data_IF_912667888894
#
_entry.id   IF_912667888894
#
_cell.length_a   1.000
_cell.length_b   1.000
_cell.length_c   1.000
_cell.angle_alpha   90.00
_cell.angle_beta   90.00
_cell.angle_gamma   90.00
#
_symmetry.space_group_name_H-M   'P 1'
#
loop_
_entity.id
_entity.type
_entity.pdbx_description
1 polymer ?
#
# COMPACT_ATOMS: atom_id res chain seq x y z
N UNK A 1 12.99 49.11 -33.98
CA UNK A 1 11.66 48.35 -34.35
C UNK A 1 11.58 47.27 -34.46
N UNK A 2 11.40 47.10 -32.90
CA UNK A 2 10.83 45.28 -32.44
C UNK A 2 9.48 45.16 -32.84
N UNK A 3 9.10 44.25 -34.25
CA UNK A 3 7.75 44.15 -34.00
C UNK A 3 7.79 42.11 -32.94
N UNK A 4 6.49 42.32 -32.66
CA UNK A 4 5.96 41.73 -31.41
C UNK A 4 6.12 40.63 -31.59
N UNK A 5 6.44 39.33 -31.15
CA UNK A 5 6.47 37.80 -31.39
C UNK A 5 5.41 37.49 -32.15
N UNK A 6 3.96 38.08 -31.99
CA UNK A 6 2.85 37.32 -32.85
C UNK A 6 2.52 38.39 -33.83
N UNK A 7 3.68 38.91 -34.47
CA UNK A 7 3.42 39.87 -35.62
C UNK A 7 4.63 39.27 -37.08
N UNK A 8 5.10 38.10 -36.60
CA UNK A 8 5.57 37.59 -37.21
C UNK A 8 5.14 36.36 -38.14
N UNK A 9 5.40 36.55 -39.36
CA UNK A 9 4.44 34.87 -39.79
C UNK A 9 5.47 33.85 -39.73
N UNK A 10 5.26 32.42 -39.33
CA UNK A 10 6.25 31.38 -38.75
C UNK A 10 6.87 30.30 -40.00
N UNK A 11 7.88 31.14 -39.69
CA UNK A 11 8.50 30.10 -41.47
C UNK A 11 8.43 28.83 -41.58
N UNK A 12 8.21 28.37 -42.79
CA UNK A 12 7.24 27.19 -43.01
C UNK A 12 8.77 25.99 -42.60
N UNK A 13 8.58 25.06 -41.81
CA UNK A 13 9.37 23.95 -40.86
C UNK A 13 10.18 23.75 -42.17
N UNK A 14 11.48 23.17 -42.75
CA UNK A 14 12.17 22.40 -43.46
C UNK A 14 11.69 21.34 -43.44
N UNK A 15 11.35 20.56 -44.63
CA UNK A 15 11.16 19.51 -44.94
C UNK A 15 11.69 17.63 -44.21
N UNK A 16 12.73 18.13 -43.78
CA UNK A 16 14.23 17.28 -43.54
C UNK A 16 14.16 16.93 -41.69
N UNK A 17 13.49 18.37 -41.05
CA UNK A 17 13.15 18.48 -39.83
C UNK A 17 11.63 17.95 -39.24
N UNK A 18 10.43 18.00 -40.29
CA UNK A 18 9.28 17.38 -40.83
C UNK A 18 9.55 15.99 -40.68
N UNK A 19 10.84 15.25 -41.47
CA UNK A 19 10.55 14.24 -41.64
C UNK A 19 11.56 13.27 -40.20
N UNK A 20 12.14 14.25 -39.52
CA UNK A 20 13.02 13.54 -38.97
C UNK A 20 12.13 13.72 -37.37
N UNK A 21 11.14 14.65 -37.05
CA UNK A 21 9.79 14.85 -36.25
C UNK A 21 8.83 13.13 -36.19
N UNK A 22 8.75 13.13 -38.17
CA UNK A 22 7.79 11.99 -38.09
C UNK A 22 8.56 10.58 -37.56
N UNK A 23 9.51 10.58 -38.05
CA UNK A 23 10.38 9.19 -37.55
C UNK A 23 10.72 8.99 -36.37
N UNK A 24 10.83 10.05 -35.69
CA UNK A 24 10.41 9.66 -34.06
C UNK A 24 9.55 9.39 -33.09
N UNK A 25 8.28 10.15 -34.10
CA UNK A 25 7.17 9.99 -33.75
C UNK A 25 6.62 8.32 -33.96
N UNK A 26 6.80 8.16 -34.94
CA UNK A 26 6.65 6.69 -34.77
C UNK A 26 7.86 5.62 -34.34
N UNK A 27 8.87 6.08 -34.28
CA UNK A 27 9.41 5.08 -33.25
C UNK A 27 8.88 4.90 -31.55
N UNK A 28 8.43 6.66 -31.03
CA UNK A 28 7.79 6.42 -29.99
C UNK A 28 6.47 5.52 -29.85
N UNK A 29 5.82 5.56 -31.02
CA UNK A 29 4.40 4.97 -31.34
C UNK A 29 4.65 3.24 -31.26
N UNK A 30 5.53 3.05 -31.85
CA UNK A 30 5.96 1.58 -32.12
C UNK A 30 6.26 1.08 -30.70
N UNK A 31 7.33 1.77 -30.07
CA UNK A 31 7.66 1.08 -28.70
C UNK A 31 6.83 1.30 -27.36
N UNK A 32 5.27 2.41 -27.60
CA UNK A 32 4.61 1.95 -26.54
C UNK A 32 3.54 1.01 -27.21
N UNK A 33 3.30 1.05 -28.30
CA UNK A 33 2.76 -0.51 -29.09
C UNK A 33 3.20 -2.01 -28.41
N UNK A 34 4.56 -1.71 -28.23
CA UNK A 34 5.59 -3.26 -27.93
C UNK A 34 5.60 -3.43 -26.85
N UNK A 35 5.55 -2.25 -25.54
CA UNK A 35 5.38 -2.24 -24.45
C UNK A 35 4.00 -3.05 -23.92
N UNK A 36 2.64 -2.64 -24.65
CA UNK A 36 1.43 -3.16 -24.18
C UNK A 36 1.11 -4.14 -24.78
N UNK A 37 2.38 -5.28 -25.70
CA UNK A 37 2.04 -6.65 -25.76
C UNK A 37 2.58 -7.77 -25.57
N UNK A 38 3.44 -7.16 -23.87
CA UNK A 38 3.68 -7.94 -23.15
C UNK A 38 2.98 -9.02 -22.34
N UNK A 39 2.51 -10.37 -22.69
CA UNK A 39 1.18 -10.78 -21.51
C UNK A 39 1.97 -10.57 -19.98
N UNK A 40 1.13 -9.61 -19.35
CA UNK A 40 0.89 -9.37 -18.06
C UNK A 40 0.90 -10.55 -16.88
N UNK A 41 1.87 -11.03 -16.21
CA UNK A 41 2.27 -12.26 -14.99
C UNK A 41 0.72 -12.20 -14.39
N UNK A 42 0.35 -13.29 -15.03
CA UNK A 42 -0.72 -13.22 -13.75
C UNK A 42 -0.73 -13.80 -12.38
N UNK A 43 -1.70 -13.64 -11.70
CA UNK A 43 -1.33 -13.36 -10.26
C UNK A 43 -2.10 -14.74 -9.57
N UNK A 44 -2.00 -15.49 -9.09
CA UNK A 44 -1.75 -16.61 -8.13
C UNK A 44 -2.92 -16.50 -6.92
N UNK A 45 -3.49 -17.76 -7.10
CA UNK A 45 -4.08 -17.62 -5.22
C UNK A 45 -3.33 -17.03 -4.18
N UNK A 46 -3.70 -16.27 -3.28
CA UNK A 46 -2.79 -15.72 -2.18
C UNK A 46 -2.24 -14.34 -2.26
N UNK A 47 -2.55 -13.36 -3.44
CA UNK A 47 -2.33 -12.53 -4.14
C UNK A 47 -2.97 -11.85 -4.58
N UNK A 48 -3.92 -12.37 -4.66
CA UNK A 48 -5.23 -11.63 -5.34
C UNK A 48 -6.00 -10.20 -4.75
N UNK A 49 -6.26 -10.55 -3.53
CA UNK A 49 -7.09 -9.50 -2.50
C UNK A 49 -6.13 -8.08 -2.25
N UNK A 50 -4.88 -8.38 -2.03
CA UNK A 50 -3.54 -7.72 -1.92
C UNK A 50 -3.82 -6.78 -3.14
N UNK A 51 -3.26 -7.19 -4.26
CA UNK A 51 -3.21 -6.58 -5.57
C UNK A 51 -4.37 -6.16 -5.99
N UNK A 52 -5.99 -6.44 -5.97
CA UNK A 52 -7.22 -5.62 -6.15
C UNK A 52 -7.39 -4.18 -4.84
N UNK A 53 -6.87 -4.16 -3.91
CA UNK A 53 -7.03 -3.79 -2.72
C UNK A 53 -5.99 -2.71 -3.05
N UNK A 54 -4.75 -3.17 -2.92
CA UNK A 54 -4.10 -2.02 -3.54
C UNK A 54 -3.95 -1.10 -4.68
N UNK A 55 -4.59 -1.71 -5.76
CA UNK A 55 -5.00 -1.03 -7.12
C UNK A 55 -6.13 0.16 -6.60
N UNK A 56 -6.97 -0.53 -5.78
CA UNK A 56 -8.10 0.31 -5.52
C UNK A 56 -7.67 1.33 -5.06
N UNK A 57 -7.16 1.41 -3.96
CA UNK A 57 -6.37 2.59 -2.88
C UNK A 57 -5.90 3.47 -4.30
N UNK A 58 -5.08 3.06 -4.81
CA UNK A 58 -4.04 3.87 -6.13
C UNK A 58 -5.47 4.61 -6.74
N UNK A 59 -6.36 4.17 -7.46
CA UNK A 59 -7.52 4.79 -8.06
C UNK A 59 -7.94 5.56 -7.08
N UNK A 60 -8.23 5.51 -6.28
CA UNK A 60 -8.83 6.12 -4.88
C UNK A 60 -7.98 7.15 -5.09
N UNK A 61 -6.92 7.41 -4.43
CA UNK A 61 -6.10 8.30 -3.87
C UNK A 61 -5.71 9.51 -5.70
N UNK A 62 -6.09 8.78 -6.85
CA UNK A 62 -6.27 9.76 -7.99
C UNK A 62 -8.35 10.67 -8.01
N UNK A 63 -8.37 10.62 -6.95
CA UNK A 63 -9.77 10.79 -6.90
C UNK A 63 -10.94 10.40 -7.83
N UNK A 64 -10.54 8.52 -7.90
CA UNK A 64 -11.68 8.11 -8.82
C UNK A 64 -12.79 7.98 -7.47
N UNK A 65 -13.49 7.87 -8.35
CA UNK A 65 -14.82 7.38 -7.79
C UNK A 65 -15.51 5.62 -7.67
N UNK A 66 -16.23 5.38 -6.67
CA UNK A 66 -16.84 3.82 -6.22
C UNK A 66 -17.08 3.38 -7.69
N UNK A 67 -17.83 3.56 -8.75
CA UNK A 67 -18.11 3.18 -9.96
C UNK A 67 -16.65 2.77 -11.00
N UNK A 68 -15.95 3.64 -10.86
CA UNK A 68 -14.63 4.12 -11.65
C UNK A 68 -13.49 3.09 -11.78
N UNK A 69 -13.81 2.48 -9.63
CA UNK A 69 -13.16 1.60 -9.31
C UNK A 69 -13.42 0.33 -9.52
N UNK A 70 -14.78 0.30 -9.10
CA UNK A 70 -15.55 -1.04 -9.37
C UNK A 70 -15.29 -1.37 -10.76
N UNK A 71 -14.75 -0.53 -11.58
CA UNK A 71 -14.92 -1.16 -13.25
C UNK A 71 -13.55 -1.29 -13.65
N UNK A 72 -13.12 -0.82 -12.87
CA UNK A 72 -11.48 -1.10 -13.35
C UNK A 72 -10.80 -2.27 -12.81
N UNK A 73 -11.13 -2.43 -11.27
CA UNK A 73 -11.23 -3.81 -10.47
C UNK A 73 -11.84 -5.30 -11.45
N UNK A 74 -12.87 -4.91 -12.22
CA UNK A 74 -13.32 -5.96 -12.60
C UNK A 74 -12.49 -6.27 -14.00
N UNK A 75 -12.02 -5.55 -14.63
CA UNK A 75 -11.24 -5.48 -16.06
C UNK A 75 -9.88 -6.06 -15.51
N UNK A 76 -8.98 -5.63 -13.74
CA UNK A 76 -8.50 -6.51 -14.03
C UNK A 76 -8.17 -8.12 -13.35
N UNK A 77 -9.04 -7.79 -12.70
CA UNK A 77 -9.34 -9.46 -12.02
C UNK A 77 -9.86 -10.33 -13.07
N UNK A 78 -10.20 -9.70 -13.93
CA UNK A 78 -10.49 -10.82 -15.34
C UNK A 78 -9.34 -10.99 -16.26
N UNK A 79 -8.62 -9.92 -16.12
CA UNK A 79 -7.41 -10.15 -17.27
C UNK A 79 -6.06 -10.77 -16.22
N UNK A 80 -6.05 -10.55 -15.32
CA UNK A 80 -4.82 -10.83 -14.64
C UNK A 80 -4.87 -11.31 -13.32
N UNK A 81 -5.98 -11.71 -12.78
CA UNK A 81 -6.10 -12.67 -11.61
C UNK A 81 -6.33 -14.67 -12.36
N UNK A 82 -5.48 -15.42 -11.48
CA UNK A 82 -6.27 -16.77 -11.80
C UNK A 82 -6.05 -17.54 -10.79
N UNK A 83 -7.02 -18.43 -10.30
CA UNK A 83 -8.49 -17.78 -10.89
C UNK A 83 -9.18 -16.97 -10.85
N UNK A 84 -9.89 -15.83 -11.06
CA UNK A 84 -10.73 -14.47 -11.32
C UNK A 84 -11.48 -14.89 -9.59
N UNK A 85 -11.35 -13.71 -8.95
CA UNK A 85 -12.20 -14.11 -7.64
C UNK A 85 -13.61 -13.56 -8.07
N UNK A 86 -14.94 -13.71 -7.37
CA UNK A 86 -16.04 -13.39 -7.15
C UNK A 86 -16.44 -12.12 -7.39
N UNK A 87 -17.74 -11.96 -8.11
CA UNK A 87 -18.01 -9.83 -8.41
C UNK A 87 -18.21 -9.84 -6.95
N UNK A 88 -18.75 -10.45 -6.08
CA UNK A 88 -19.20 -9.49 -4.62
C UNK A 88 -18.01 -9.96 -3.82
N UNK A 89 -16.78 -10.33 -4.21
CA UNK A 89 -15.75 -10.25 -3.05
C UNK A 89 -15.02 -8.99 -4.36
N UNK A 90 -14.84 -8.87 -5.31
CA UNK A 90 -14.83 -7.66 -6.32
C UNK A 90 -15.24 -6.13 -5.63
N UNK A 91 -16.20 -6.30 -5.70
CA UNK A 91 -17.25 -5.03 -5.03
C UNK A 91 -17.21 -4.77 -3.55
N UNK A 92 -17.02 -5.73 -2.59
CA UNK A 92 -16.76 -5.06 -1.21
C UNK A 92 -14.69 -4.92 -1.31
N UNK A 93 -14.05 -5.04 -2.03
CA UNK A 93 -12.61 -4.72 -1.76
C UNK A 93 -12.94 -3.04 -2.77
N UNK A 94 -13.68 -2.99 -3.31
CA UNK A 94 -13.76 -1.35 -3.49
C UNK A 94 -14.81 -0.92 -2.96
N UNK A 95 -15.74 -0.70 -1.95
CA UNK A 95 -16.46 -0.51 -1.01
C UNK A 95 -15.32 -0.56 0.03
N UNK A 96 -14.70 -1.09 0.61
CA UNK A 96 -13.85 -1.18 1.44
C UNK A 96 -13.03 0.45 1.44
N UNK A 97 -12.33 0.15 0.11
CA UNK A 97 -11.40 1.27 -0.05
C UNK A 97 -12.59 2.35 0.00
N UNK A 98 -13.38 2.85 -0.81
CA UNK A 98 -13.82 3.92 -0.70
C UNK A 98 -14.79 4.86 0.08
N UNK A 99 -14.99 4.03 1.50
CA UNK A 99 -14.97 4.24 2.97
C UNK A 99 -13.90 5.51 3.15
N UNK A 100 -12.90 5.66 2.78
CA UNK A 100 -11.93 6.50 3.45
C UNK A 100 -12.06 7.59 2.26
N UNK A 101 -12.03 9.00 2.43
CA UNK A 101 -12.33 9.95 1.91
C UNK A 101 -11.17 9.81 0.59
N UNK A 102 -11.18 10.32 -0.27
CA UNK A 102 -9.89 10.36 -1.43
C UNK A 102 -8.54 11.54 -0.84
N UNK A 103 -7.48 11.26 -0.32
CA UNK A 103 -6.59 12.13 0.23
C UNK A 103 -6.73 13.38 -0.66
N UNK A 104 -7.41 14.38 0.02
CA UNK A 104 -7.54 16.41 -0.72
C UNK A 104 -5.84 16.38 -0.91
N UNK A 105 -6.08 16.62 -1.68
CA UNK A 105 -4.65 17.29 -2.45
C UNK A 105 -4.23 18.43 -1.36
N UNK A 106 -2.89 18.46 -0.81
CA UNK A 106 -2.42 18.60 1.09
C UNK A 106 -2.28 19.93 0.94
N UNK A 107 -2.89 21.55 0.65
CA UNK A 107 -2.75 22.26 1.45
C UNK A 107 -2.22 22.10 2.70
N UNK A 108 -2.16 21.17 3.70
CA UNK A 108 -2.19 21.13 4.88
C UNK A 108 -0.88 21.16 5.75
N UNK A 109 0.06 20.38 4.92
CA UNK A 109 1.34 20.30 5.21
C UNK A 109 2.73 21.57 5.09
N UNK A 110 2.93 22.09 5.73
CA UNK A 110 3.96 22.95 5.33
C UNK A 110 5.16 22.92 4.83
N UNK A 111 5.80 23.34 4.13
CA UNK A 111 6.87 22.85 3.28
C UNK A 111 8.08 22.91 3.93
N UNK A 112 8.46 21.75 5.28
CA UNK A 112 9.10 22.17 6.37
C UNK A 112 9.71 20.20 6.65
N UNK A 113 10.38 20.11 7.01
CA UNK A 113 11.08 18.77 7.44
C UNK A 113 10.03 17.87 8.28
N UNK A 114 9.36 18.99 9.25
CA UNK A 114 7.89 18.33 10.52
C UNK A 114 6.95 18.23 9.63
N UNK A 115 6.43 18.87 8.59
CA UNK A 115 5.50 19.36 7.56
C UNK A 115 5.42 17.82 6.91
N UNK A 116 7.10 17.34 6.16
CA UNK A 116 6.85 16.25 5.65
C UNK A 116 6.72 14.43 6.76
N UNK A 117 7.14 15.45 7.89
CA UNK A 117 6.95 14.00 9.02
C UNK A 117 5.53 13.89 9.65
N UNK A 118 4.52 14.74 9.52
CA UNK A 118 3.34 15.18 9.62
C UNK A 118 2.71 14.42 8.52
N UNK A 119 3.31 14.33 6.85
CA UNK A 119 2.61 13.97 6.25
C UNK A 119 2.66 12.42 5.79
N UNK A 120 3.89 11.78 6.43
CA UNK A 120 4.27 10.53 6.37
C UNK A 120 3.41 9.98 7.41
N UNK A 121 2.94 10.64 8.47
CA UNK A 121 1.86 10.04 9.78
C UNK A 121 0.51 9.89 8.93
N UNK A 122 0.16 11.17 8.42
CA UNK A 122 -1.03 11.25 7.36
C UNK A 122 -1.22 9.56 6.59
N UNK A 123 -0.03 9.43 5.73
CA UNK A 123 0.21 8.46 4.54
C UNK A 123 0.04 6.86 5.50
N UNK A 124 0.52 6.84 6.10
CA UNK A 124 1.48 5.32 6.77
C UNK A 124 0.82 5.18 8.28
N UNK A 125 0.18 6.02 9.13
CA UNK A 125 -0.14 5.64 10.36
C UNK A 125 -0.94 4.64 10.42
N UNK A 126 -1.64 3.70 9.89
CA UNK A 126 -2.69 2.36 10.24
C UNK A 126 -1.45 1.37 9.18
N UNK A 127 -0.15 1.62 8.62
CA UNK A 127 0.34 0.53 8.05
C UNK A 127 2.26 0.49 9.08
N UNK A 128 2.84 1.20 9.43
CA UNK A 128 3.85 1.41 10.21
C UNK A 128 2.96 1.98 11.83
N UNK A 129 4.32 1.28 12.50
CA UNK A 129 4.18 1.60 13.76
C UNK A 129 5.79 1.64 14.91
N UNK A 130 5.93 3.05 15.60
CA UNK A 130 7.44 2.90 16.51
C UNK A 130 7.12 2.47 17.52
N UNK A 131 7.86 0.98 18.51
CA UNK A 131 8.26 0.95 19.51
C UNK A 131 9.49 1.52 20.16
N UNK A 132 9.21 3.04 20.65
CA UNK A 132 10.63 3.27 21.48
C UNK A 132 11.21 2.78 22.12
N UNK A 133 10.95 1.87 23.43
CA UNK A 133 11.57 1.10 24.18
C UNK A 133 12.43 0.01 23.25
N UNK A 134 11.93 -0.42 22.10
CA UNK A 134 12.77 -1.50 21.57
C UNK A 134 13.93 -0.80 20.09
N UNK A 135 13.12 0.80 19.83
CA UNK A 135 14.24 1.48 19.00
C UNK A 135 13.98 0.92 17.87
N UNK A 136 12.30 0.03 17.58
CA UNK A 136 12.16 -0.44 15.71
C UNK A 136 11.41 0.08 15.16
N UNK A 137 10.73 -0.21 14.12
CA UNK A 137 9.82 0.20 13.80
C UNK A 137 9.01 -1.47 13.10
N UNK A 138 7.81 -1.04 12.90
CA UNK A 138 7.16 -2.51 12.56
C UNK A 138 5.94 -2.08 11.75
N UNK A 139 6.04 -2.55 10.54
CA UNK A 139 5.27 -2.91 9.60
C UNK A 139 4.20 -3.80 9.59
N UNK A 140 3.14 -3.72 9.00
CA UNK A 140 1.96 -4.30 8.94
C UNK A 140 2.26 -4.77 7.46
N UNK A 141 2.11 -6.32 7.50
CA UNK A 141 2.48 -7.20 5.69
C UNK A 141 1.14 -7.82 5.15
N UNK A 142 -0.05 -7.24 5.91
CA UNK A 142 -1.12 -8.01 5.49
C UNK A 142 -1.91 -9.48 6.62
N UNK A 143 -0.98 -9.74 7.48
CA UNK A 143 -0.72 -10.59 8.55
C UNK A 143 -1.20 -10.48 9.45
N UNK A 144 0.48 -9.87 9.88
CA UNK A 144 0.67 -9.36 11.40
C UNK A 144 2.05 -8.16 11.17
N UNK A 145 1.97 -7.79 12.32
CA UNK A 145 3.23 -6.83 12.34
C UNK A 145 4.40 -7.25 12.27
N UNK A 146 5.44 -6.82 11.33
CA UNK A 146 6.59 -7.45 11.20
C UNK A 146 7.97 -6.47 11.92
N UNK A 147 8.73 -7.09 12.50
CA UNK A 147 9.64 -5.71 12.67
C UNK A 147 10.51 -5.46 10.78
N UNK A 148 10.80 -4.08 11.34
CA UNK A 148 11.55 -3.63 10.43
C UNK A 148 12.71 -3.89 9.84
N UNK A 149 13.46 -3.87 8.59
CA UNK A 149 14.51 -4.38 8.51
C UNK A 149 15.09 -3.18 7.17
N UNK A 150 14.24 -2.48 7.22
CA UNK A 150 14.92 -1.07 6.42
C UNK A 150 13.93 -0.81 4.94
N UNK A 151 12.33 -1.55 5.10
CA UNK A 151 11.33 -0.94 4.10
C UNK A 151 10.60 0.35 4.32
N UNK A 152 11.21 0.85 6.22
CA UNK A 152 11.20 2.12 6.66
C UNK A 152 11.37 3.32 5.31
N UNK A 153 12.64 3.20 4.90
CA UNK A 153 13.06 4.09 3.87
C UNK A 153 12.33 4.27 2.72
N UNK A 154 11.60 3.59 2.48
CA UNK A 154 11.28 2.89 1.03
C UNK A 154 9.42 4.16 1.17
N UNK A 155 8.79 3.64 2.51
CA UNK A 155 7.66 4.44 2.67
C UNK A 155 8.03 6.17 3.10
N UNK A 156 9.18 6.52 3.66
CA UNK A 156 9.72 7.41 3.93
C UNK A 156 9.76 8.50 2.21
N UNK A 157 10.85 7.59 1.25
CA UNK A 157 10.60 7.74 -0.01
C UNK A 157 9.51 8.19 -0.53
N UNK A 158 8.34 7.51 -0.31
CA UNK A 158 6.99 7.61 -0.83
C UNK A 158 6.23 8.59 -0.84
N UNK A 159 6.77 8.91 0.77
CA UNK A 159 6.26 10.22 1.17
C UNK A 159 6.42 11.15 0.82
N UNK A 160 8.09 11.23 0.27
CA UNK A 160 8.50 12.67 -0.32
C UNK A 160 7.61 12.74 -1.59
N UNK A 161 8.35 11.99 -2.46
CA UNK A 161 7.27 11.47 -3.72
C UNK A 161 5.73 12.25 -3.73
N UNK A 162 5.17 11.50 -3.00
CA UNK A 162 3.70 12.18 -3.16
C UNK A 162 3.56 13.96 -3.37
N UNK A 163 4.35 14.66 -3.00
CA UNK A 163 4.51 15.62 -3.02
C UNK A 163 4.76 16.73 -4.52
N UNK A 164 5.30 15.41 -5.56
CA UNK A 164 4.98 15.85 -6.47
C UNK A 164 3.91 15.45 -7.64
N UNK A 165 2.95 14.32 -7.07
CA UNK A 165 1.60 14.29 -7.60
C UNK A 165 0.72 15.19 -7.19
N UNK A 166 1.28 15.64 -5.81
CA UNK A 166 0.12 16.43 -5.58
C UNK A 166 0.84 18.13 -6.27
N UNK A 167 1.70 18.54 -6.61
CA UNK A 167 2.01 19.56 -7.25
C UNK A 167 1.29 19.57 -8.63
N UNK A 168 1.40 18.31 -9.36
CA UNK A 168 0.67 18.37 -10.23
C UNK A 168 -0.59 18.28 -10.92
N UNK A 169 -1.35 18.10 -9.60
CA UNK A 169 -2.90 18.19 -9.66
C UNK A 169 -2.87 19.87 -9.49
N UNK A 170 -2.05 20.72 -9.12
CA UNK A 170 -2.27 22.25 -9.01
C UNK A 170 -2.03 23.11 -10.42
N UNK A 171 -2.59 24.02 -10.63
CA UNK A 171 -2.57 24.82 -12.04
C UNK A 171 -0.82 25.21 -12.56
N UNK A 172 -0.31 25.65 -13.10
CA UNK A 172 1.09 26.05 -12.99
C UNK A 172 1.11 27.56 -12.75
N UNK A 173 1.92 27.37 -11.74
CA UNK A 173 2.21 28.61 -10.61
C UNK A 173 3.23 29.13 -9.92
N UNK A 174 3.49 29.55 -8.98
CA UNK A 174 4.54 29.87 -7.69
C UNK A 174 4.15 28.64 -6.68
N UNK A 175 2.87 28.39 -6.38
CA UNK A 175 2.52 27.50 -5.36
C UNK A 175 3.44 25.73 -5.84
N UNK A 176 2.92 25.38 -7.26
CA UNK A 176 3.19 24.49 -7.68
C UNK A 176 4.81 24.16 -7.69
N UNK A 177 5.61 25.20 -8.16
CA UNK A 177 6.95 25.59 -8.16
C UNK A 177 7.76 25.25 -6.87
N UNK A 178 7.05 25.78 -5.41
CA UNK A 178 7.35 25.22 -4.33
C UNK A 178 7.31 24.27 -4.14
N UNK A 179 6.09 23.50 -4.55
CA UNK A 179 5.79 22.27 -3.92
C UNK A 179 7.21 21.27 -4.87
N UNK A 180 7.61 21.79 -5.90
CA UNK A 180 8.30 20.71 -6.93
C UNK A 180 10.00 21.07 -6.04
N UNK A 181 10.51 22.37 -5.83
CA UNK A 181 11.52 22.58 -5.05
C UNK A 181 11.28 21.95 -4.22
N UNK A 182 10.54 21.82 -3.29
CA UNK A 182 9.96 21.62 -1.67
C UNK A 182 10.81 19.77 -1.98
N UNK A 183 9.94 18.76 -2.86
CA UNK A 183 10.17 17.82 -3.12
C UNK A 183 11.19 17.14 -3.46
N UNK A 184 12.10 17.58 -4.36
CA UNK A 184 13.38 17.80 -4.93
C UNK A 184 14.44 17.98 -3.49
N UNK A 185 14.37 18.86 -3.06
CA UNK A 185 15.47 19.28 -1.45
C UNK A 185 15.29 17.88 -0.80
N UNK A 186 13.68 17.37 -0.25
CA UNK A 186 13.35 16.38 0.52
C UNK A 186 13.83 14.97 -0.20
N UNK A 187 14.19 14.95 -1.05
CA UNK A 187 14.62 13.48 -1.79
C UNK A 187 16.19 13.19 -1.43
N UNK A 188 17.10 14.27 -0.50
CA UNK A 188 18.35 13.82 -0.06
C UNK A 188 18.47 12.43 0.98
N UNK A 189 19.07 11.88 1.17
CA UNK A 189 19.55 10.90 2.26
C UNK A 189 19.14 11.51 3.16
N UNK A 190 20.04 12.55 3.69
CA UNK A 190 19.68 12.85 4.90
C UNK A 190 18.91 13.52 5.42
N UNK A 191 17.52 14.00 4.18
CA UNK A 191 16.17 14.44 4.63
C UNK A 191 15.33 13.04 4.70
N UNK A 192 15.45 12.19 4.17
CA UNK A 192 14.93 11.22 4.22
C UNK A 192 15.42 10.54 5.81
N UNK A 193 16.72 10.42 6.65
CA UNK A 193 16.79 10.18 8.09
C UNK A 193 15.93 10.87 8.75
N UNK A 194 16.35 12.23 8.85
CA UNK A 194 15.62 13.02 9.44
C UNK A 194 14.20 13.04 9.52
N UNK A 195 13.04 12.55 8.16
CA UNK A 195 11.84 12.29 8.24
C UNK A 195 11.46 11.02 9.30
N UNK A 196 12.21 9.93 8.93
CA UNK A 196 12.13 8.62 9.68
C UNK A 196 12.31 9.15 11.32
N UNK A 197 13.35 9.67 11.48
CA UNK A 197 13.93 10.30 13.14
C UNK A 197 12.68 10.83 13.55
N UNK A 198 12.06 12.00 12.95
CA UNK A 198 11.08 13.07 13.68
C UNK A 198 9.65 11.95 13.33
N UNK A 199 9.12 11.23 12.28
CA UNK A 199 8.42 10.53 12.44
C UNK A 199 8.30 9.59 13.40
N UNK A 200 9.38 8.96 13.93
CA UNK A 200 9.37 8.12 15.20
C UNK A 200 8.78 8.82 16.40
N UNK A 201 9.05 10.33 16.54
CA UNK A 201 8.29 10.73 17.79
C UNK A 201 7.22 11.22 17.76
N UNK A 202 6.60 10.75 16.91
CA UNK A 202 5.38 11.34 16.74
C UNK A 202 4.36 10.09 17.08
N UNK A 203 3.39 10.65 18.16
CA UNK A 203 2.41 10.35 18.85
C UNK A 203 1.31 8.95 18.30
N UNK A 204 0.76 9.18 17.05
CA UNK A 204 0.27 8.48 16.41
C UNK A 204 0.54 7.34 15.45
N UNK A 205 2.08 7.45 15.76
CA UNK A 205 3.12 6.30 15.17
C UNK A 205 3.16 5.17 16.72
N UNK A 206 3.08 6.10 17.53
CA UNK A 206 4.24 5.35 18.87
C UNK A 206 2.83 4.04 18.99
N UNK A 207 4.10 2.51 19.71
CA UNK A 207 3.23 1.85 20.58
C UNK A 207 3.96 1.17 21.41
N UNK A 208 3.42 1.13 22.65
CA UNK A 208 3.82 0.58 23.63
C UNK A 208 4.27 -1.29 23.83
N UNK A 209 5.40 -1.65 24.03
CA UNK A 209 5.67 -2.80 24.16
C UNK A 209 4.29 -3.85 24.27
N UNK A 210 4.04 -3.44 25.58
CA UNK A 210 2.98 -4.61 26.55
C UNK A 210 1.71 -4.06 25.26
N UNK A 211 1.23 -3.42 24.17
CA UNK A 211 0.45 -3.24 23.55
C UNK A 211 0.67 -5.19 21.97
N UNK A 212 1.65 -5.11 22.41
CA UNK A 212 2.04 -5.80 20.91
C UNK A 212 1.58 -7.59 21.83
N UNK A 213 0.91 -7.81 20.93
CA UNK A 213 0.20 -9.63 21.24
C UNK A 213 -0.22 -9.77 22.57
N UNK A 214 -0.49 -8.24 22.98
CA UNK A 214 -1.61 -8.45 24.29
C UNK A 214 -2.41 -8.97 24.20
N UNK A 215 -3.34 -9.90 23.33
CA UNK A 215 -4.55 -10.44 23.46
C UNK A 215 -4.20 -12.20 23.55
N UNK A 216 -4.43 -12.81 24.50
CA UNK A 216 -3.21 -14.41 24.49
C UNK A 216 -4.97 -15.45 23.99
N UNK A 217 -5.86 -14.67 23.64
CA UNK A 217 -6.81 -15.27 22.71
C UNK A 217 -6.77 -15.56 21.72
N UNK A 218 -5.94 -14.80 20.77
CA UNK A 218 -5.84 -14.64 19.07
C UNK A 218 -4.97 -15.36 18.91
N UNK A 219 -5.02 -16.03 18.03
CA UNK A 219 -4.01 -17.33 17.37
C UNK A 219 -3.97 -16.89 15.83
N UNK A 220 -2.76 -16.25 15.42
CA UNK A 220 -2.56 -16.57 13.78
C UNK A 220 -2.14 -17.33 12.99
N UNK A 221 -3.01 -17.77 12.37
CA UNK A 221 -2.76 -19.19 11.37
C UNK A 221 -2.47 -18.21 9.54
N UNK A 222 -1.79 -19.04 8.39
CA UNK A 222 -1.29 -18.86 7.69
C UNK A 222 -2.71 -17.95 6.41
N UNK A 223 -4.13 -18.78 7.29
CA UNK A 223 -5.40 -18.60 6.58
C UNK A 223 -6.14 -17.70 7.03
N UNK A 224 -5.68 -16.72 8.52
CA UNK A 224 -6.65 -15.73 9.09
C UNK A 224 -6.31 -15.85 10.46
N UNK A 225 -6.90 -15.40 11.56
CA UNK A 225 -6.71 -14.97 13.21
C UNK A 225 -7.59 -16.44 13.70
N UNK A 226 -7.07 -16.95 14.69
CA UNK A 226 -8.39 -17.90 15.35
C UNK A 226 -8.65 -17.41 16.51
N UNK A 227 -10.20 -16.91 16.91
CA UNK A 227 -10.23 -16.74 18.14
C UNK A 227 -10.46 -17.68 18.97
N UNK A 228 -9.65 -18.47 19.96
CA UNK A 228 -9.23 -19.33 20.91
C UNK A 228 -10.19 -19.27 21.94
N UNK A 229 -11.72 -18.33 22.23
CA UNK A 229 -12.50 -19.13 22.83
C UNK A 229 -13.82 -19.31 22.54
N UNK A 230 -13.73 -18.72 21.18
CA UNK A 230 -14.95 -19.34 20.39
C UNK A 230 -14.82 -20.44 19.24
N UNK A 231 -13.33 -21.02 18.81
CA UNK A 231 -12.78 -21.73 18.14
C UNK A 231 -13.33 -21.19 16.12
N UNK A 232 -13.55 -19.90 16.28
CA UNK A 232 -13.78 -18.99 15.02
C UNK A 232 -12.11 -18.71 14.67
N UNK A 233 -12.69 -19.06 13.38
CA UNK A 233 -11.62 -18.13 12.33
C UNK A 233 -12.14 -16.90 11.75
N UNK A 234 -10.91 -15.77 11.92
CA UNK A 234 -11.60 -14.27 11.67
C UNK A 234 -10.37 -13.70 10.50
N UNK A 235 -10.34 -13.15 9.51
CA UNK A 235 -10.09 -12.35 8.71
C UNK A 235 -8.37 -11.30 9.70
N UNK A 236 -7.38 -11.21 9.35
CA UNK A 236 -6.48 -10.83 10.05
C UNK A 236 -6.88 -8.86 10.48
N UNK A 237 -6.70 -8.83 11.33
CA UNK A 237 -6.76 -7.84 11.85
C UNK A 237 -5.69 -6.81 12.56
N UNK A 238 -4.67 -6.02 11.90
CA UNK A 238 -4.09 -4.99 12.31
C UNK A 238 -4.16 -4.08 13.26
N UNK A 239 -5.39 -3.86 13.97
CA UNK A 239 -5.64 -3.34 14.99
C UNK A 239 -5.73 -4.34 16.36
N UNK A 240 -5.37 -5.91 16.27
CA UNK A 240 -5.27 -7.14 17.17
C UNK A 240 -3.45 -6.92 17.66
N UNK A 241 -2.57 -5.99 16.73
CA UNK A 241 -1.39 -5.84 16.87
C UNK A 241 -0.58 -6.85 17.57
N UNK A 242 -1.12 -8.40 16.31
CA UNK A 242 0.15 -9.76 16.61
C UNK A 242 0.92 -9.50 16.00
N UNK A 243 2.18 -10.01 16.34
CA UNK A 243 3.57 -9.66 15.90
C UNK A 243 3.95 -11.09 15.50
N UNK A 244 3.06 -12.27 15.44
CA UNK A 244 4.01 -13.69 15.45
C UNK A 244 3.00 -14.34 14.82
N UNK A 245 2.60 -15.44 13.49
CA UNK A 245 2.01 -16.52 12.81
C UNK A 245 2.57 -17.71 12.88
N UNK A 246 1.64 -18.56 13.52
CA UNK A 246 2.05 -20.12 12.75
C UNK A 246 2.32 -20.26 11.83
N UNK A 247 3.11 -21.72 11.50
CA UNK A 247 3.26 -22.18 10.13
C UNK A 247 2.28 -23.38 9.63
N UNK A 248 1.14 -22.92 9.90
CA UNK A 248 -0.24 -23.72 9.62
C UNK A 248 -1.33 -23.22 9.38
N UNK A 249 -2.34 -23.53 8.50
CA UNK A 249 -3.35 -23.17 8.00
C UNK A 249 -3.95 -23.72 9.42
N UNK A 250 -5.52 -22.89 9.39
CA UNK A 250 -6.59 -24.03 10.29
C UNK A 250 -7.33 -24.13 9.49
N UNK A 251 -7.76 -25.57 9.83
CA UNK A 251 -8.68 -26.26 9.46
C UNK A 251 -9.69 -27.05 10.47
N UNK A 252 -10.98 -26.68 10.84
CA UNK A 252 -11.62 -27.28 11.23
C UNK A 252 -12.14 -28.85 11.35
N UNK A 253 -11.93 -29.05 10.10
CA UNK A 253 -12.51 -30.55 10.06
C UNK A 253 -11.08 -31.53 10.18
N UNK A 254 -9.76 -31.00 10.33
CA UNK A 254 -8.70 -31.40 10.92
C UNK A 254 -8.80 -32.76 11.89
N UNK A 255 -8.68 -33.88 11.41
CA UNK A 255 -8.61 -35.07 12.03
C UNK A 255 -7.09 -34.94 12.83
N UNK A 256 -7.16 -35.59 14.03
CA UNK A 256 -6.11 -34.79 14.80
C UNK A 256 -5.67 -36.52 15.87
N UNK A 257 -5.32 -37.52 14.96
CA UNK A 257 -5.22 -38.67 15.58
C UNK A 257 -3.99 -38.99 16.37
N UNK A 258 -2.99 -38.33 15.84
CA UNK A 258 -1.56 -38.63 17.09
C UNK A 258 -1.94 -37.84 18.37
N UNK A 259 -2.80 -36.45 18.32
CA UNK A 259 -2.90 -35.77 19.31
C UNK A 259 -4.01 -36.45 20.58
N UNK A 260 -5.38 -37.21 19.34
CA UNK A 260 -6.12 -37.73 20.53
C UNK A 260 -5.48 -39.24 20.92
N UNK A 261 -4.60 -39.73 20.38
CA UNK A 261 -3.32 -40.68 20.86
C UNK A 261 -2.72 -40.78 21.89
N UNK A 262 -2.03 -39.35 21.93
CA UNK A 262 -0.96 -38.76 23.02
C UNK A 262 -2.44 -38.35 24.28
N UNK A 263 -2.72 -37.55 24.11
CA UNK A 263 -4.34 -37.61 25.30
C UNK A 263 -4.53 -38.70 25.84
N UNK A 264 -5.38 -39.73 25.15
CA UNK A 264 -5.27 -40.99 26.00
C UNK A 264 -4.41 -41.74 26.36
N UNK A 265 -3.14 -41.36 26.59
CA UNK A 265 -1.50 -42.18 26.68
C UNK A 265 -1.52 -41.60 28.05
N UNK A 266 -1.77 -39.68 28.01
CA UNK A 266 -1.98 -38.64 29.04
C UNK A 266 -2.40 -39.06 30.33
N UNK A 267 -3.67 -39.15 30.37
CA UNK A 267 -4.63 -38.99 30.77
C UNK A 267 -5.11 -40.58 31.13
N UNK A 268 -4.41 -41.83 30.74
CA UNK A 268 -4.86 -43.29 31.10
C UNK A 268 -6.32 -43.48 30.72
N UNK A 269 -6.95 -42.71 29.70
CA UNK A 269 -8.61 -42.70 29.34
C UNK A 269 -9.32 -41.89 29.73
N UNK A 270 -8.91 -41.02 30.90
CA UNK A 270 -9.71 -40.78 31.82
C UNK A 270 -10.43 -39.16 30.96
N UNK A 271 -11.81 -39.45 30.20
CA UNK A 271 -12.27 -38.68 29.63
C UNK A 271 -12.52 -37.62 30.48
N UNK A 272 -12.93 -37.73 31.33
CA UNK A 272 -13.24 -36.18 32.47
C UNK A 272 -12.20 -35.23 31.99
N UNK A 273 -10.99 -35.95 32.48
CA UNK A 273 -9.87 -34.93 32.03
C UNK A 273 -9.13 -34.50 30.84
N UNK A 274 -10.07 -35.09 29.58
CA UNK A 274 -9.56 -34.28 28.05
C UNK A 274 -10.57 -33.35 27.84
N UNK A 275 -11.64 -33.17 28.73
CA UNK A 275 -12.64 -31.72 28.64
C UNK A 275 -12.20 -30.73 29.63
#
# INVERSE_FOLDING_TARGET
TGLSPFECEAAEMPSWLVDEIRKVGTKLTQKKKAADKQPRKKIKEGGRNNHLASLAGALRRKGIGEDGIIATLRAENKERLDPPLDDETVVAIAKSITRYEPDEPDPQYKLTDVGNAERFVAMFKDEVKYCSVYKKWFIWNGKFWEQDEGTIVEYAIQCVRSIYTYADMLPAGDQRKALIQHAMRSESGNKIKLLITLAAGMKDLAIAPDDWDANPWLLNCQNGTINLKTGKLQPFNKADYITRICNASFDENCATPLWDTLLETITKGDTDTIR
#
